data_IF_032406904329
#
_entry.id   IF_032406904329
#
_cell.length_a   1.000
_cell.length_b   1.000
_cell.length_c   1.000
_cell.angle_alpha   90.00
_cell.angle_beta   90.00
_cell.angle_gamma   90.00
#
_symmetry.space_group_name_H-M   'P 1'
#
loop_
_entity.id
_entity.type
_entity.pdbx_description
1 polymer ?
#
# COMPACT_ATOMS: atom_id res chain seq x y z
N UNK A 1 11.15 -20.58 21.25
CA UNK A 1 10.73 -19.53 19.86
C UNK A 1 9.48 -18.77 21.13
N UNK A 2 8.72 -19.59 22.19
CA UNK A 2 7.74 -19.34 22.41
C UNK A 2 7.57 -19.14 24.03
N UNK A 3 8.73 -19.32 24.74
CA UNK A 3 9.01 -18.45 25.87
C UNK A 3 8.37 -17.64 26.62
N UNK A 4 7.90 -17.69 27.99
CA UNK A 4 7.07 -16.57 28.56
C UNK A 4 7.74 -15.28 28.56
N UNK A 5 9.18 -15.12 28.40
CA UNK A 5 9.77 -13.73 28.23
C UNK A 5 9.42 -13.30 26.92
N UNK A 6 9.24 -13.76 26.03
CA UNK A 6 8.88 -13.21 24.80
C UNK A 6 7.65 -12.65 24.38
N UNK A 7 7.51 -11.13 24.48
CA UNK A 7 6.40 -10.37 24.11
C UNK A 7 5.94 -10.38 23.10
N UNK A 8 6.62 -10.47 22.08
CA UNK A 8 6.26 -10.17 20.25
C UNK A 8 6.86 -11.18 19.61
N UNK A 9 6.74 -11.75 18.40
CA UNK A 9 7.30 -12.04 17.07
C UNK A 9 7.45 -11.50 16.21
N UNK A 10 8.89 -11.13 15.19
CA UNK A 10 8.63 -10.48 13.97
C UNK A 10 8.97 -12.06 13.22
N UNK A 11 7.94 -11.92 11.94
CA UNK A 11 7.98 -13.12 10.98
C UNK A 11 8.08 -11.97 9.72
N UNK A 12 9.43 -12.48 9.22
CA UNK A 12 10.90 -12.22 8.16
C UNK A 12 11.33 -13.49 7.29
N UNK A 13 10.20 -14.60 7.22
CA UNK A 13 10.70 -15.71 6.58
C UNK A 13 10.07 -16.09 5.47
N UNK A 14 10.47 -16.96 4.65
CA UNK A 14 9.53 -17.13 3.30
C UNK A 14 7.82 -17.30 3.14
N UNK A 15 7.85 -16.26 2.31
CA UNK A 15 6.01 -16.19 2.36
C UNK A 15 4.96 -17.89 2.52
N UNK A 16 5.36 -19.01 2.13
CA UNK A 16 4.48 -20.14 2.27
C UNK A 16 5.00 -20.18 3.23
N UNK A 17 5.82 -19.80 4.34
CA UNK A 17 5.99 -20.70 5.87
C UNK A 17 4.90 -19.36 6.44
N UNK A 18 4.76 -18.56 6.37
CA UNK A 18 4.01 -16.82 6.84
C UNK A 18 2.77 -17.66 7.93
N UNK A 19 2.01 -18.40 7.15
CA UNK A 19 0.54 -18.75 7.62
C UNK A 19 0.65 -19.58 8.85
N UNK A 20 1.48 -20.94 8.96
CA UNK A 20 2.08 -21.71 9.81
C UNK A 20 2.27 -20.89 10.69
N UNK A 21 3.38 -19.68 10.75
CA UNK A 21 4.56 -19.49 11.91
C UNK A 21 3.28 -18.71 12.47
N UNK A 22 2.75 -17.77 11.84
CA UNK A 22 1.59 -16.90 12.70
C UNK A 22 0.45 -17.37 13.40
N UNK A 23 0.35 -19.11 12.77
CA UNK A 23 -0.74 -19.51 13.50
C UNK A 23 -0.38 -19.75 14.98
N UNK A 24 0.93 -20.73 14.90
CA UNK A 24 1.68 -20.56 16.20
C UNK A 24 2.01 -19.55 16.94
N UNK A 25 2.09 -18.63 16.51
CA UNK A 25 2.72 -17.29 17.46
C UNK A 25 1.23 -16.49 18.17
N UNK A 26 0.23 -16.13 17.09
CA UNK A 26 -1.28 -16.39 17.96
C UNK A 26 -2.00 -17.47 18.96
N UNK A 27 -1.29 -18.59 18.44
CA UNK A 27 -2.12 -19.91 19.70
C UNK A 27 -1.54 -19.45 21.10
N UNK A 28 0.11 -19.05 21.02
CA UNK A 28 0.89 -19.04 22.10
C UNK A 28 1.02 -17.54 22.86
N UNK A 29 -0.29 -16.79 22.10
CA UNK A 29 -0.68 -15.60 22.84
C UNK A 29 0.41 -14.42 22.86
N UNK A 30 1.14 -14.31 21.29
CA UNK A 30 2.29 -13.59 21.67
C UNK A 30 1.98 -12.16 20.53
N UNK A 31 2.34 -10.89 21.01
CA UNK A 31 2.18 -9.92 19.41
C UNK A 31 2.72 -10.35 18.45
N UNK A 32 2.19 -9.97 17.34
CA UNK A 32 2.55 -10.38 15.78
C UNK A 32 3.35 -9.45 14.86
N UNK A 33 3.97 -9.35 14.57
CA UNK A 33 4.74 -8.42 13.40
C UNK A 33 4.55 -9.81 12.15
N UNK A 34 4.35 -9.50 10.99
CA UNK A 34 4.12 -10.46 10.05
C UNK A 34 4.56 -9.68 8.74
N UNK A 35 5.69 -9.91 8.05
CA UNK A 35 5.88 -9.46 6.43
C UNK A 35 4.40 -9.83 5.49
N UNK A 36 4.28 -9.13 4.30
CA UNK A 36 3.60 -9.09 3.71
C UNK A 36 4.45 -10.25 2.69
N UNK A 37 3.25 -10.98 1.92
CA UNK A 37 1.63 -11.50 2.42
C UNK A 37 1.69 -12.40 3.72
N UNK A 38 0.73 -12.18 4.42
CA UNK A 38 0.87 -12.65 5.80
C UNK A 38 0.26 -14.13 5.23
N UNK A 39 -0.28 -14.64 4.15
CA UNK A 39 -0.47 -15.73 4.06
C UNK A 39 -0.88 -15.71 2.18
N UNK A 40 -0.95 -17.34 1.85
CA UNK A 40 -1.47 -17.01 0.39
C UNK A 40 -2.39 -16.98 -0.13
N UNK A 41 -3.55 -16.60 0.49
CA UNK A 41 -5.01 -16.61 0.01
C UNK A 41 -6.04 -16.84 1.02
N UNK A 42 -7.45 -16.37 0.57
CA UNK A 42 -8.22 -15.42 1.02
C UNK A 42 -8.77 -17.00 2.48
N UNK A 43 -8.69 -18.01 2.17
CA UNK A 43 -9.09 -19.42 3.23
C UNK A 43 -7.86 -19.47 4.35
N UNK A 44 -6.97 -19.03 4.18
CA UNK A 44 -5.35 -18.85 5.10
C UNK A 44 -5.91 -17.39 5.95
N UNK A 45 -6.19 -16.72 5.47
CA UNK A 45 -6.54 -15.13 6.07
C UNK A 45 -7.37 -15.86 6.90
N UNK A 46 -8.64 -15.53 6.52
CA UNK A 46 -10.04 -16.21 6.80
C UNK A 46 -9.37 -17.44 8.91
N UNK A 47 -8.64 -18.04 8.33
CA UNK A 47 -8.30 -19.48 8.87
C UNK A 47 -7.13 -18.38 10.47
N UNK A 48 -6.74 -17.54 10.01
CA UNK A 48 -5.88 -16.83 10.81
C UNK A 48 -6.80 -15.77 11.82
N UNK A 49 -7.63 -15.04 11.34
CA UNK A 49 -8.52 -14.43 11.84
C UNK A 49 -9.52 -14.83 12.57
N UNK A 50 -9.97 -16.05 12.47
CA UNK A 50 -10.63 -17.34 13.32
C UNK A 50 -10.03 -17.60 14.67
N UNK A 51 -8.72 -17.79 14.11
CA UNK A 51 -7.35 -18.31 15.41
C UNK A 51 -7.54 -17.13 16.47
N UNK A 52 -7.55 -16.00 16.09
CA UNK A 52 -7.05 -14.40 16.66
C UNK A 52 -8.41 -14.22 17.43
N UNK A 53 -9.60 -14.89 17.42
CA UNK A 53 -10.62 -15.00 17.99
C UNK A 53 -10.92 -15.64 18.73
N UNK A 54 -10.51 -16.99 18.62
CA UNK A 54 -10.42 -18.17 19.16
C UNK A 54 -9.23 -17.35 20.80
N UNK A 55 -8.00 -17.27 20.47
CA UNK A 55 -7.10 -17.16 21.48
C UNK A 55 -7.20 -15.80 21.56
N UNK A 56 -7.34 -15.09 21.48
CA UNK A 56 -7.21 -13.28 21.91
C UNK A 56 -6.37 -12.73 21.18
N UNK A 57 -6.85 -11.54 21.24
CA UNK A 57 -6.29 -10.67 20.34
C UNK A 57 -4.84 -9.89 21.07
N UNK A 58 -3.76 -10.32 20.23
CA UNK A 58 -2.50 -9.27 20.87
C UNK A 58 -2.55 -8.63 19.87
N UNK A 59 -1.05 -7.44 20.01
CA UNK A 59 -1.22 -6.57 19.18
C UNK A 59 -0.42 -7.43 17.63
N UNK A 60 -1.28 -7.00 16.29
CA UNK A 60 -0.42 -7.99 15.07
C UNK A 60 -0.95 -6.60 14.07
N UNK A 61 0.54 -6.46 13.14
CA UNK A 61 0.85 -6.03 12.53
C UNK A 61 1.10 -6.55 10.89
N UNK A 62 0.95 -6.16 10.46
CA UNK A 62 0.98 -6.55 8.71
C UNK A 62 2.31 -5.81 8.09
N UNK A 63 3.05 -6.41 7.13
CA UNK A 63 4.27 -5.48 6.93
C UNK A 63 3.96 -4.78 5.70
N UNK A 64 3.44 -3.28 5.89
CA UNK A 64 2.71 -2.57 4.80
C UNK A 64 3.43 -1.32 4.57
N UNK A 65 4.55 -1.42 4.38
CA UNK A 65 5.31 -0.16 5.39
C UNK A 65 5.00 1.17 4.26
N UNK A 66 4.29 1.04 3.25
CA UNK A 66 3.93 2.20 2.34
C UNK A 66 2.94 3.29 3.26
N UNK A 67 2.10 2.38 3.91
CA UNK A 67 1.32 3.16 5.06
C UNK A 67 1.85 3.96 6.16
N UNK A 68 3.05 3.57 6.30
CA UNK A 68 4.02 4.58 7.53
C UNK A 68 4.69 5.43 7.11
N UNK A 69 5.17 5.28 5.77
CA UNK A 69 6.04 6.29 4.71
C UNK A 69 6.27 7.80 5.09
N UNK A 70 6.81 8.78 5.72
CA UNK A 70 6.46 10.21 5.89
C UNK A 70 5.91 10.64 4.50
N UNK A 71 5.83 10.67 3.73
CA UNK A 71 5.24 11.14 2.61
C UNK A 71 3.34 10.93 2.55
N UNK A 72 3.43 9.70 2.80
CA UNK A 72 1.84 8.96 3.09
C UNK A 72 1.45 9.70 3.86
N UNK A 73 2.00 9.55 5.31
CA UNK A 73 1.05 10.78 6.39
C UNK A 73 1.39 11.89 6.42
N UNK A 74 1.70 12.52 5.46
CA UNK A 74 1.22 14.12 4.68
C UNK A 74 0.65 13.72 4.03
N UNK A 75 0.58 13.08 3.01
CA UNK A 75 -0.88 13.20 1.78
C UNK A 75 -1.91 13.10 2.78
N UNK A 76 -1.82 11.44 3.76
CA UNK A 76 -3.36 11.85 4.31
C UNK A 76 -3.78 12.43 5.48
N UNK A 77 -3.02 13.78 5.73
CA UNK A 77 -3.34 14.44 6.33
C UNK A 77 -3.80 15.92 5.46
N UNK A 78 -2.99 16.08 3.98
CA UNK A 78 -3.46 16.75 3.44
C UNK A 78 -5.18 16.95 2.80
N UNK A 79 -5.06 15.10 2.45
CA UNK A 79 -6.57 14.66 1.80
C UNK A 79 -7.53 15.34 2.56
N UNK A 80 -7.49 14.93 3.96
CA UNK A 80 -8.74 15.29 4.97
C UNK A 80 -9.36 16.69 4.40
N UNK A 81 -10.27 16.88 4.44
CA UNK A 81 -11.08 18.04 3.81
C UNK A 81 -11.57 18.50 2.46
N UNK A 82 -10.74 17.69 1.91
CA UNK A 82 -10.58 17.77 0.39
C UNK A 82 -11.65 17.11 -0.46
N UNK A 83 -12.28 17.53 -2.04
CA UNK A 83 -12.96 16.26 -2.60
C UNK A 83 -11.67 15.84 -2.97
N UNK A 84 -11.97 14.54 -3.20
CA UNK A 84 -10.43 13.18 -4.52
C UNK A 84 -12.00 13.23 -5.69
N UNK A 85 -11.39 14.01 -6.65
CA UNK A 85 -11.72 13.34 -7.64
C UNK A 85 -11.79 12.22 -8.78
N UNK A 86 -10.42 11.88 -8.89
CA UNK A 86 -10.11 10.51 -9.23
C UNK A 86 -8.27 10.53 -9.11
N UNK A 87 -7.99 9.06 -9.24
CA UNK A 87 -6.95 8.94 -9.06
C UNK A 87 -6.14 8.00 -9.95
N UNK A 88 -4.70 8.31 -10.48
CA UNK A 88 -3.81 7.00 -11.16
C UNK A 88 -2.55 6.62 -10.56
N UNK A 89 -2.05 5.39 -10.48
CA UNK A 89 -1.16 4.34 -9.98
C UNK A 89 -0.88 3.89 -10.82
N UNK A 90 0.85 4.42 -10.82
CA UNK A 90 1.32 3.23 -11.95
C UNK A 90 2.73 2.78 -10.92
N UNK A 91 2.63 1.18 -11.07
CA UNK A 91 3.35 0.40 -10.44
C UNK A 91 3.87 -0.52 -11.85
N UNK A 92 5.22 -0.28 -11.80
CA UNK A 92 6.11 -0.91 -13.26
C UNK A 92 7.26 -1.16 -12.43
N UNK A 93 7.31 -2.89 -12.66
CA UNK A 93 8.59 -3.56 -12.67
C UNK A 93 9.43 -4.18 -13.31
N UNK A 94 10.29 -4.73 -13.53
CA UNK A 94 10.36 -6.02 -14.66
C UNK A 94 9.75 -7.09 -14.03
N UNK A 95 10.50 -8.29 -15.02
CA UNK A 95 10.02 -9.83 -15.02
C UNK A 95 9.97 -10.16 -13.60
N UNK A 96 8.99 -10.58 -13.19
CA UNK A 96 8.91 -11.67 -12.02
C UNK A 96 8.76 -13.05 -11.55
N UNK A 97 9.78 -13.68 -12.63
CA UNK A 97 9.63 -15.15 -12.25
C UNK A 97 9.60 -16.40 -10.76
N UNK A 98 10.26 -15.48 -10.39
CA UNK A 98 11.01 -16.42 -8.55
C UNK A 98 9.30 -16.68 -7.93
N UNK A 99 7.96 -15.60 -8.38
CA UNK A 99 7.13 -16.12 -7.12
C UNK A 99 6.19 -15.32 -8.34
N UNK A 100 4.98 -15.28 -7.10
CA UNK A 100 3.30 -14.81 -7.63
C UNK A 100 3.13 -13.22 -7.79
N UNK A 101 3.61 -12.67 -8.68
CA UNK A 101 3.86 -10.89 -8.76
C UNK A 101 2.40 -10.15 -8.67
N UNK A 102 1.19 -10.92 -8.59
CA UNK A 102 -0.19 -10.69 -7.78
C UNK A 102 0.19 -10.61 -6.17
N UNK A 103 0.81 -11.61 -5.34
CA UNK A 103 0.73 -11.71 -4.07
C UNK A 103 1.74 -10.89 -3.71
N UNK A 104 3.38 -11.13 -4.54
CA UNK A 104 4.30 -10.25 -3.65
C UNK A 104 4.49 -8.94 -3.90
N UNK A 105 3.70 -8.62 -5.08
CA UNK A 105 4.03 -7.33 -5.46
C UNK A 105 3.13 -6.33 -5.47
N UNK A 106 1.64 -6.96 -6.22
CA UNK A 106 0.76 -5.72 -6.74
C UNK A 106 0.02 -5.72 -5.28
N UNK A 107 -0.05 -6.88 -4.20
CA UNK A 107 -0.26 -6.07 -2.92
C UNK A 107 0.07 -5.00 -2.54
N UNK A 108 1.55 -4.28 -3.03
CA UNK A 108 1.36 -3.18 -2.24
C UNK A 108 0.40 -2.47 -3.23
N UNK A 109 0.12 -1.77 -3.97
CA UNK A 109 -0.55 -0.68 -4.70
C UNK A 109 -1.59 -1.11 -4.17
N UNK A 110 -2.66 -1.70 -4.24
CA UNK A 110 -3.60 -2.21 -3.79
C UNK A 110 -3.85 -2.52 -2.46
N UNK A 111 -3.20 -2.30 -2.05
CA UNK A 111 -3.11 -2.06 -0.67
C UNK A 111 -3.27 -0.63 -0.13
N UNK A 112 -2.31 -0.48 -0.96
CA UNK A 112 -1.92 1.29 -0.56
C UNK A 112 -3.22 2.44 -1.06
N UNK A 113 -4.00 1.97 -2.11
CA UNK A 113 -5.11 3.04 -2.87
C UNK A 113 -6.37 2.12 -1.57
N UNK A 114 -6.31 1.24 -1.52
CA UNK A 114 -7.62 0.93 -0.44
C UNK A 114 -7.19 1.95 1.22
N UNK A 115 -5.90 1.57 1.60
CA UNK A 115 -6.01 2.36 3.07
C UNK A 115 -5.58 3.84 2.62
N UNK A 116 -5.57 4.39 1.87
CA UNK A 116 -5.84 5.64 1.06
C UNK A 116 -7.55 5.96 0.78
N UNK A 117 -7.94 5.46 0.48
CA UNK A 117 -9.57 5.80 0.04
C UNK A 117 -10.60 4.98 -0.01
N UNK A 118 -9.92 3.96 1.15
CA UNK A 118 -11.23 3.00 1.31
C UNK A 118 -11.42 1.96 0.55
N UNK A 119 -12.54 0.90 0.85
CA UNK A 119 -12.73 -0.39 -0.06
C UNK A 119 -13.28 -0.30 -1.36
N UNK A 120 -12.98 -0.54 -2.13
CA UNK A 120 -12.85 -0.41 -3.98
C UNK A 120 -13.58 -1.81 -4.69
N UNK A 121 -14.88 -1.28 -5.43
CA UNK A 121 -15.10 -2.72 -6.57
C UNK A 121 -13.90 -2.26 -7.81
N UNK A 122 -13.60 -3.62 -8.42
CA UNK A 122 -13.26 -3.54 -9.81
C UNK A 122 -14.45 -3.57 -10.77
N UNK A 123 -14.07 -1.96 -11.65
CA UNK A 123 -15.24 -1.92 -12.68
C UNK A 123 -14.93 -2.15 -14.11
N UNK A 124 -13.66 -1.94 -13.76
CA UNK A 124 -13.12 -2.95 -15.40
C UNK A 124 -11.79 -3.61 -14.99
N UNK A 125 -10.91 -4.40 -16.01
CA UNK A 125 -9.92 -5.38 -15.90
C UNK A 125 -9.67 -5.73 -16.90
N UNK A 126 -8.33 -5.14 -17.45
CA UNK A 126 -7.62 -5.77 -18.80
C UNK A 126 -6.57 -6.34 -18.81
N UNK A 127 -5.92 -7.27 -19.42
CA UNK A 127 -4.76 -8.01 -19.23
C UNK A 127 -3.90 -7.89 -20.58
N UNK A 128 -2.73 -7.72 -20.34
CA UNK A 128 -1.90 -7.47 -21.25
C UNK A 128 -0.75 -8.75 -20.96
N UNK A 129 -0.54 -9.75 -21.83
CA UNK A 129 0.41 -10.25 -21.83
C UNK A 129 1.36 -10.30 -22.81
N UNK A 130 3.00 -10.15 -22.20
CA UNK A 130 3.80 -10.50 -23.18
C UNK A 130 4.51 -11.91 -23.72
N UNK A 131 5.28 -12.20 -24.73
CA UNK A 131 5.66 -13.55 -24.98
C UNK A 131 6.63 -13.25 -24.19
N UNK A 132 7.90 -12.89 -23.40
CA UNK A 132 8.68 -12.98 -22.46
C UNK A 132 8.04 -13.19 -21.29
N UNK A 133 6.52 -13.41 -20.70
CA UNK A 133 6.34 -13.59 -19.50
C UNK A 133 5.80 -12.51 -18.67
N UNK A 134 5.78 -11.60 -18.94
CA UNK A 134 5.53 -10.42 -18.54
C UNK A 134 4.03 -10.18 -18.48
N UNK A 135 3.69 -9.23 -17.83
CA UNK A 135 2.11 -8.88 -17.36
C UNK A 135 1.66 -7.60 -17.53
N UNK A 136 0.45 -6.72 -18.12
CA UNK A 136 0.40 -5.63 -17.46
C UNK A 136 -1.23 -5.43 -17.25
N UNK A 137 -1.44 -5.27 -15.70
CA UNK A 137 -3.26 -4.97 -15.72
C UNK A 137 -3.35 -3.35 -15.72
N UNK A 138 -4.34 -3.23 -16.32
CA UNK A 138 -5.27 -1.76 -16.02
C UNK A 138 -6.47 -1.96 -15.82
N UNK A 139 -6.72 -1.74 -13.95
CA UNK A 139 -7.62 -1.62 -13.07
C UNK A 139 -8.03 -0.34 -13.11
N UNK A 140 -9.62 -0.04 -13.47
CA UNK A 140 -10.69 0.85 -12.67
C UNK A 140 -11.03 0.18 -11.61
N UNK A 141 -10.72 0.64 -10.84
CA UNK A 141 -11.59 1.04 -8.93
C UNK A 141 -12.32 1.73 -8.87
N UNK A 142 -13.54 1.17 -8.66
CA UNK A 142 -15.08 2.19 -7.79
C UNK A 142 -14.22 2.21 -6.16
N UNK A 143 -14.66 3.34 -5.64
CA UNK A 143 -14.39 3.61 -3.88
C UNK A 143 -15.55 4.49 -4.12
N UNK A 144 -16.46 4.40 -2.81
CA UNK A 144 -17.60 5.20 -2.61
C UNK A 144 -17.82 6.27 -3.53
N UNK A 145 -17.08 7.58 -3.74
CA UNK A 145 -17.23 8.18 -4.37
C UNK A 145 -16.24 8.75 -5.12
N UNK A 146 -15.33 7.44 -5.47
CA UNK A 146 -13.82 8.20 -5.76
C UNK A 146 -13.49 6.90 -7.26
N UNK A 147 -12.99 7.95 -7.78
CA UNK A 147 -13.09 6.73 -9.53
C UNK A 147 -11.64 6.24 -8.95
N UNK A 148 -10.76 5.50 -9.56
CA UNK A 148 -8.95 5.61 -10.03
C UNK A 148 -8.92 4.40 -10.85
N UNK A 149 -7.60 4.73 -11.00
CA UNK A 149 -7.24 4.01 -12.54
C UNK A 149 -5.75 2.70 -11.83
N UNK A 150 -5.35 1.91 -12.44
CA UNK A 150 -4.44 1.33 -11.71
C UNK A 150 -3.43 0.59 -12.80
N UNK A 151 -1.90 0.73 -13.06
CA UNK A 151 -1.47 0.47 -14.24
C UNK A 151 -0.45 -0.55 -13.10
N UNK A 152 -0.67 -2.06 -13.46
CA UNK A 152 0.24 -2.53 -12.57
C UNK A 152 1.09 -3.64 -13.50
N UNK A 153 2.39 -3.28 -13.57
CA UNK A 153 2.87 -3.93 -14.90
C UNK A 153 4.13 -4.80 -14.16
N UNK A 154 4.52 -6.30 -14.62
CA UNK A 154 6.20 -7.01 -14.63
C UNK A 154 6.88 -6.98 -16.19
N UNK A 155 5.56 -5.98 -16.97
CA UNK A 155 6.75 -6.04 -18.53
C UNK A 155 7.65 -4.24 -18.96
N UNK A 156 7.99 -4.11 -17.89
CA UNK A 156 9.10 -3.25 -17.92
C UNK A 156 10.66 -3.66 -17.40
N UNK A 157 10.99 -2.63 -16.56
CA UNK A 157 12.53 -2.74 -16.59
C UNK A 157 12.62 -2.54 -14.97
N UNK A 158 13.32 -3.51 -14.17
CA UNK A 158 14.00 -3.46 -12.63
C UNK A 158 14.74 -2.25 -12.26
N UNK A 159 15.67 -1.69 -13.59
CA UNK A 159 16.32 -0.79 -13.53
C UNK A 159 16.13 0.46 -13.68
N UNK A 160 14.85 0.44 -14.04
CA UNK A 160 13.70 1.53 -14.37
C UNK A 160 12.23 1.50 -13.76
N UNK A 161 12.36 0.90 -12.62
CA UNK A 161 11.30 0.59 -12.07
C UNK A 161 10.36 1.95 -11.55
N UNK A 162 9.13 2.04 -11.81
CA UNK A 162 8.49 3.01 -11.33
C UNK A 162 7.56 2.73 -10.52
N UNK A 163 7.53 4.31 -9.47
CA UNK A 163 6.15 3.62 -8.62
C UNK A 163 5.55 5.16 -8.08
N UNK A 164 4.41 5.30 -8.88
CA UNK A 164 3.75 6.82 -9.08
C UNK A 164 2.25 6.79 -8.80
N UNK A 165 1.85 7.86 -7.83
CA UNK A 165 0.22 8.37 -7.61
C UNK A 165 -0.03 9.34 -7.63
N UNK A 166 -0.89 9.51 -8.88
CA UNK A 166 -0.97 10.86 -9.19
C UNK A 166 -2.60 11.00 -8.25
N UNK A 167 -3.07 12.07 -7.46
CA UNK A 167 -4.08 12.30 -7.43
C UNK A 167 -4.41 13.66 -7.54
N UNK A 168 -6.12 13.86 -7.93
CA UNK A 168 -6.62 15.29 -8.50
C UNK A 168 -7.77 15.76 -7.58
N UNK A 169 -7.78 16.56 -6.90
CA UNK A 169 -8.73 17.03 -5.88
C UNK A 169 -9.40 18.50 -6.44
N UNK A 170 -10.49 18.61 -5.86
CA UNK A 170 -11.19 20.13 -5.88
C UNK A 170 -9.95 21.13 -5.51
N UNK A 171 -8.62 20.92 -4.70
CA UNK A 171 -7.91 22.29 -4.83
C UNK A 171 -6.79 22.17 -5.28
N UNK A 172 -6.40 20.56 -6.00
CA UNK A 172 -4.96 20.69 -7.05
C UNK A 172 -4.25 19.33 -7.17
N UNK A 173 -3.49 19.15 -7.84
CA UNK A 173 -3.18 17.39 -8.18
C UNK A 173 -2.02 17.62 -6.76
N UNK A 174 -1.80 16.16 -6.65
CA UNK A 174 -0.70 15.61 -5.54
C UNK A 174 -0.20 14.61 -6.85
N UNK A 175 1.26 14.54 -6.75
CA UNK A 175 2.24 13.47 -7.20
C UNK A 175 3.44 12.68 -6.31
N UNK A 176 2.82 11.62 -6.01
CA UNK A 176 3.54 11.14 -5.01
C UNK A 176 4.58 9.84 -5.71
N UNK A 177 5.84 10.17 -5.56
CA UNK A 177 6.73 9.21 -6.46
C UNK A 177 7.80 8.59 -5.60
N UNK A 178 7.56 7.23 -5.68
CA UNK A 178 8.49 6.03 -4.92
C UNK A 178 8.51 6.39 -3.42
N UNK A 179 7.45 6.79 -2.69
CA UNK A 179 7.02 7.26 -1.37
C UNK A 179 8.03 8.21 -0.80
N UNK A 180 9.44 8.67 -1.82
CA UNK A 180 10.25 9.15 -1.68
C UNK A 180 9.92 11.06 -2.18
N UNK A 181 8.97 11.24 -2.83
CA UNK A 181 8.94 12.77 -2.87
C UNK A 181 7.45 12.92 -2.95
N UNK A 182 7.31 13.89 -2.69
CA UNK A 182 5.40 14.57 -2.15
C UNK A 182 5.40 16.06 -2.99
N UNK A 183 4.89 15.90 -3.92
CA UNK A 183 4.56 17.27 -4.46
C UNK A 183 3.24 17.70 -4.97
N UNK A 184 2.68 19.11 -4.84
CA UNK A 184 1.43 19.50 -4.92
C UNK A 184 1.37 20.96 -6.09
N UNK A 185 0.78 20.49 -6.70
CA UNK A 185 0.68 21.96 -7.73
C UNK A 185 -1.19 22.61 -7.70
N UNK A 186 -1.09 23.59 -7.04
CA UNK A 186 -2.19 24.16 -6.62
C UNK A 186 -3.28 24.33 -7.54
N UNK A 187 -4.28 24.23 -7.68
CA UNK A 187 -5.24 24.42 -8.85
C UNK A 187 -5.79 26.03 -8.63
N UNK A 188 -5.59 26.52 -9.62
CA UNK A 188 -6.22 28.10 -9.36
C UNK A 188 -7.95 27.96 -9.52
N UNK A 189 -8.17 29.64 -9.33
CA UNK A 189 -9.40 29.85 -9.28
C UNK A 189 -9.59 30.78 -10.38
N UNK A 190 -10.96 30.60 -10.83
CA UNK A 190 -11.41 30.79 -12.37
C UNK A 190 -12.12 32.14 -12.09
N UNK A 191 -11.86 33.08 -13.24
CA UNK A 191 -12.82 34.81 -12.75
C UNK A 191 -13.92 34.24 -14.34
N UNK A 192 -15.54 34.86 -13.97
CA UNK A 192 -15.88 34.31 -14.77
C UNK A 192 -15.78 32.86 -16.31
N UNK A 193 -15.65 31.91 -15.21
CA UNK A 193 -15.57 30.60 -15.78
C UNK A 193 -14.46 30.51 -16.49
N UNK A 194 -13.15 31.43 -16.57
CA UNK A 194 -12.46 31.36 -17.38
C UNK A 194 -10.82 30.89 -16.64
N UNK A 195 -10.21 29.79 -16.79
CA UNK A 195 -9.49 29.89 -15.38
C UNK A 195 -8.07 30.39 -15.48
N UNK A 196 -7.91 31.44 -14.30
CA UNK A 196 -6.94 32.09 -14.47
C UNK A 196 -5.34 31.90 -15.17
N UNK A 197 -5.27 30.56 -15.07
CA UNK A 197 -3.82 30.32 -15.99
C UNK A 197 -3.90 30.00 -17.24
N UNK A 198 -4.68 30.51 -17.79
CA UNK A 198 -5.26 30.85 -19.24
C UNK A 198 -4.85 32.36 -19.71
N UNK A 199 -5.40 33.10 -18.87
CA UNK A 199 -5.21 34.52 -18.77
C UNK A 199 -4.08 35.18 -18.42
N UNK A 200 -2.98 34.55 -17.37
CA UNK A 200 -2.36 34.98 -16.66
C UNK A 200 -0.81 33.65 -16.81
N UNK A 201 -0.19 33.55 -17.90
CA UNK A 201 0.66 32.45 -17.96
C UNK A 201 2.02 33.55 -17.27
N UNK A 202 1.34 32.84 -15.87
CA UNK A 202 2.54 32.44 -15.20
C UNK A 202 2.81 31.20 -13.96
N UNK A 203 3.39 30.55 -14.00
CA UNK A 203 4.40 29.67 -13.17
C UNK A 203 3.44 29.41 -12.12
N UNK A 204 2.47 28.11 -12.54
CA UNK A 204 2.05 27.17 -11.59
C UNK A 204 2.43 26.94 -10.73
N UNK A 205 3.55 27.34 -9.44
CA UNK A 205 4.55 26.86 -8.77
C UNK A 205 4.02 25.44 -7.90
N UNK A 206 4.64 24.37 -8.20
CA UNK A 206 4.50 23.12 -7.63
C UNK A 206 5.27 23.17 -6.23
N UNK A 207 4.73 22.95 -5.54
CA UNK A 207 5.40 22.96 -3.70
C UNK A 207 5.42 21.58 -3.41
N UNK A 208 6.69 21.09 -3.43
CA UNK A 208 7.69 20.16 -2.37
C UNK A 208 6.94 20.04 -1.43
N UNK A 209 6.09 19.15 -0.85
CA UNK A 209 5.66 18.98 0.78
C UNK A 209 6.51 18.15 1.35
N UNK A 210 7.06 16.80 0.66
CA UNK A 210 8.37 16.20 1.58
C UNK A 210 8.94 15.38 -0.28
N UNK A 211 10.42 15.66 0.36
CA UNK A 211 11.76 15.26 -0.37
C UNK A 211 12.67 14.59 0.40
N UNK A 212 12.88 13.41 0.02
CA UNK A 212 13.65 12.64 0.54
C UNK A 212 15.25 13.35 0.27
N UNK A 213 16.37 13.82 0.84
CA UNK A 213 17.39 13.93 0.77
C UNK A 213 18.62 13.34 0.89
N UNK A 214 18.85 12.93 -0.01
CA UNK A 214 19.95 11.81 0.00
C UNK A 214 21.56 12.08 0.23
N UNK A 215 21.50 13.61 0.20
CA UNK A 215 22.90 13.88 0.39
C UNK A 215 23.43 14.37 1.70
N UNK A 216 22.52 14.66 2.83
CA UNK A 216 23.11 14.30 4.48
C UNK A 216 22.73 13.03 4.85
N UNK A 217 23.59 12.28 5.17
CA UNK A 217 23.61 10.88 5.59
C UNK A 217 23.03 10.58 6.89
N UNK A 218 22.24 11.17 6.92
CA UNK A 218 21.23 11.28 8.61
C UNK A 218 20.05 10.11 8.69
N UNK A 219 19.87 9.56 10.04
CA UNK A 219 19.08 8.55 9.53
C UNK A 219 17.47 9.18 9.21
N UNK A 220 17.33 9.82 9.03
CA UNK A 220 15.99 10.51 8.86
C UNK A 220 15.75 10.40 7.34
N UNK A 221 17.15 10.34 6.30
CA UNK A 221 17.42 10.40 5.07
C UNK A 221 17.59 8.68 4.30
N UNK A 222 17.37 7.85 5.48
CA UNK A 222 17.66 6.67 4.47
C UNK A 222 16.11 6.26 4.37
N UNK A 223 16.20 5.00 3.48
CA UNK A 223 15.49 4.51 2.55
C UNK A 223 14.20 3.53 3.82
N UNK A 224 15.36 3.06 4.69
CA UNK A 224 14.13 2.59 5.79
C UNK A 224 13.78 3.65 6.43
N UNK A 225 13.91 5.03 6.73
CA UNK A 225 12.50 5.88 6.85
C UNK A 225 11.95 6.37 5.90
N UNK A 226 12.20 6.92 4.99
CA UNK A 226 11.47 7.68 3.71
C UNK A 226 10.42 6.23 3.03
N UNK A 227 10.95 5.14 2.94
CA UNK A 227 9.64 3.76 2.72
C UNK A 227 8.70 3.51 3.61
N UNK A 228 8.91 3.94 5.35
CA UNK A 228 7.76 3.55 6.06
C UNK A 228 8.73 2.29 7.24
N UNK A 229 9.67 1.81 6.90
CA UNK A 229 9.78 0.59 7.89
C UNK A 229 9.70 0.45 8.93
N UNK A 230 11.00 2.24 9.23
CA UNK A 230 11.18 2.45 10.65
C UNK A 230 9.65 2.56 11.73
N UNK A 231 9.11 3.56 10.78
CA UNK A 231 8.17 3.49 11.05
C UNK A 231 6.78 2.60 11.94
N UNK A 232 7.01 1.74 10.94
CA UNK A 232 5.98 0.55 11.09
C UNK A 232 6.83 -0.56 12.53
N UNK A 233 7.65 -0.78 12.26
CA UNK A 233 8.72 -1.69 13.48
C UNK A 233 8.87 -0.87 14.50
N UNK A 234 8.71 0.64 14.82
CA UNK A 234 8.65 1.52 15.62
C UNK A 234 7.24 1.47 16.49
N UNK A 235 6.25 1.35 15.39
CA UNK A 235 4.79 0.81 16.00
C UNK A 235 4.25 -0.15 16.42
N UNK A 236 5.10 -1.07 15.73
CA UNK A 236 4.92 -2.42 16.34
C UNK A 236 5.57 -2.39 18.16
N UNK A 237 6.36 -2.14 17.97
CA UNK A 237 7.16 -2.06 19.18
C UNK A 237 6.37 -1.40 20.35
N UNK A 238 6.32 -0.52 20.12
CA UNK A 238 5.31 0.55 20.78
C UNK A 238 4.16 0.03 21.18
N UNK A 239 3.05 -0.61 20.93
CA UNK A 239 2.14 -1.60 20.67
C UNK A 239 2.33 -2.28 21.96
N UNK A 240 3.85 -3.28 21.52
CA UNK A 240 3.64 -4.14 22.74
C UNK A 240 4.46 -3.58 23.91
N UNK A 241 5.04 -2.75 24.03
CA UNK A 241 5.37 -2.23 25.27
C UNK A 241 4.27 -1.48 26.10
N UNK A 242 3.21 -0.69 25.76
CA UNK A 242 1.67 0.02 26.15
C UNK A 242 1.40 -1.40 26.33
N UNK A 243 1.02 -2.29 25.44
CA UNK A 243 0.04 -3.59 25.78
C UNK A 243 -1.60 -2.97 25.32
N UNK A 244 -1.33 -2.29 23.88
CA UNK A 244 -2.68 -1.78 23.35
C UNK A 244 -3.46 -2.73 22.66
N UNK A 245 -4.55 -2.99 23.00
CA UNK A 245 -5.39 -4.11 22.31
C UNK A 245 -5.61 -3.71 21.50
N UNK A 246 -5.74 -4.81 20.28
CA UNK A 246 -5.85 -4.80 19.18
C UNK A 246 -6.36 -3.56 18.00
N UNK A 247 -5.75 -2.55 18.24
CA UNK A 247 -6.08 -1.29 16.48
C UNK A 247 -6.30 -2.82 15.39
N UNK A 248 -7.19 -3.23 14.53
CA UNK A 248 -7.46 -4.10 13.96
C UNK A 248 -7.17 -3.02 12.36
N UNK A 249 -7.00 -1.46 12.46
CA UNK A 249 -6.79 -1.12 11.18
C UNK A 249 -5.27 -1.55 10.85
N UNK A 250 -4.26 -2.06 10.98
CA UNK A 250 -3.10 -2.70 11.36
C UNK A 250 -2.80 -3.78 10.94
N UNK A 251 -3.89 -4.63 11.60
CA UNK A 251 -3.76 -6.64 11.60
C UNK A 251 -4.44 -6.89 10.35
N UNK A 252 -4.71 -8.35 10.79
CA UNK A 252 -5.09 -8.84 9.37
C UNK A 252 -6.37 -8.92 8.67
N UNK A 253 -7.11 -7.97 9.70
CA UNK A 253 -8.36 -7.87 9.03
C UNK A 253 -8.63 -6.13 8.35
N UNK A 254 -7.36 -5.45 8.13
CA UNK A 254 -6.93 -4.29 6.83
C UNK A 254 -6.40 -4.88 5.51
N UNK A 255 -6.44 -6.03 5.74
CA UNK A 255 -5.89 -7.02 4.34
C UNK A 255 -7.00 -7.77 3.39
N UNK A 256 -7.62 -8.10 4.60
CA UNK A 256 -9.33 -8.50 4.30
C UNK A 256 -9.45 -8.06 2.61
N UNK A 257 -9.91 -6.91 2.58
CA UNK A 257 -10.26 -6.56 1.14
C UNK A 257 -9.27 -6.66 -0.07
N UNK A 258 -8.00 -6.64 0.78
CA UNK A 258 -6.85 -6.68 -0.85
C UNK A 258 -6.89 -7.74 -1.10
N UNK A 259 -7.11 -9.03 -0.35
CA UNK A 259 -7.41 -10.31 -0.72
C UNK A 259 -8.72 -10.68 -1.59
N UNK A 260 -9.15 -10.06 -1.18
CA UNK A 260 -10.75 -10.05 -2.06
C UNK A 260 -10.50 -9.76 -3.53
N UNK A 261 -10.01 -8.25 -3.62
CA UNK A 261 -9.65 -8.00 -5.02
C UNK A 261 -8.06 -8.60 -5.58
N UNK A 262 -7.91 -9.25 -4.63
CA UNK A 262 -6.63 -10.07 -5.18
C UNK A 262 -6.85 -11.86 -6.18
N UNK A 263 -8.03 -12.15 -5.13
CA UNK A 263 -8.99 -13.16 -5.82
C UNK A 263 -9.60 -12.83 -6.63
N UNK A 264 -10.54 -11.60 -7.02
CA UNK A 264 -11.30 -11.47 -8.09
C UNK A 264 -10.22 -10.77 -9.34
N UNK A 265 -9.00 -10.69 -9.43
CA UNK A 265 -8.26 -10.36 -10.42
C UNK A 265 -7.67 -11.64 -11.03
N UNK A 266 -7.04 -12.80 -9.99
CA UNK A 266 -6.54 -13.61 -10.46
C UNK A 266 -7.60 -14.72 -10.95
N UNK A 267 -9.03 -14.62 -10.70
CA UNK A 267 -10.07 -15.04 -11.51
C UNK A 267 -10.15 -14.76 -12.47
N UNK A 268 -10.41 -13.21 -12.92
CA UNK A 268 -10.54 -13.00 -14.00
C UNK A 268 -9.09 -13.63 -14.98
N UNK A 269 -8.15 -13.15 -14.56
CA UNK A 269 -6.75 -14.15 -15.39
C UNK A 269 -6.70 -14.52 -15.84
N UNK A 270 -7.25 -15.89 -14.93
CA UNK A 270 -6.80 -17.41 -15.37
C UNK A 270 -7.81 -17.53 -16.33
N UNK A 271 -9.38 -16.94 -16.42
CA UNK A 271 -10.46 -17.35 -17.73
C UNK A 271 -9.87 -16.83 -19.03
N UNK A 272 -8.79 -15.79 -18.98
CA UNK A 272 -8.30 -15.14 -20.26
C UNK A 272 -7.03 -15.95 -20.31
N UNK A 273 -6.45 -17.00 -19.72
CA UNK A 273 -5.21 -17.55 -20.10
C UNK A 273 -6.03 -18.78 -21.18
#
# INVERSE_FOLDING_TARGET
LLEDTIAGVFVAAHPHSHFQIATEVIKAGKSLFIEKPPCENERELKTLKDTIKLYGAKPIIVGLQRRFAPATQILKKRLKGETIRHYHYRYLTGLYPEGDSLLDLFIHPLDYVTFLFGEAKIKSLDVIRSRDGGQTLFLVLEHQEITGMLELSTDYSWQDAQEQLSISTDKGLYVLEKMEQLDFTPRRSAVLGIPLEKVFPNNGATICLYGSNNFVPTIGNNQIVSQGFFSEIKTFADRVENQHEGNHALGLESVSHVYSLMTEIHNYTSKKS
#
